data_IF_831884254771
#
_entry.id   IF_831884254771
#
_cell.length_a   1.000
_cell.length_b   1.000
_cell.length_c   1.000
_cell.angle_alpha   90.00
_cell.angle_beta   90.00
_cell.angle_gamma   90.00
#
_symmetry.space_group_name_H-M   'P 1'
#
loop_
_entity.id
_entity.type
_entity.pdbx_description
1 polymer ?
#
# COMPACT_ATOMS: atom_id res chain seq x y z
N UNK A 1 27.05 1.94 -35.37
CA UNK A 1 25.35 1.50 -35.12
C UNK A 1 25.44 0.90 -33.47
N UNK A 2 24.88 1.02 -32.45
CA UNK A 2 24.75 0.84 -31.45
C UNK A 2 23.57 0.01 -31.06
N UNK A 3 22.88 -1.27 -30.36
CA UNK A 3 22.13 -1.34 -29.87
C UNK A 3 21.63 -0.93 -28.17
N UNK A 4 20.70 -0.45 -27.69
CA UNK A 4 20.66 0.02 -26.36
C UNK A 4 19.29 -1.01 -25.88
N UNK A 5 19.77 -2.22 -25.24
CA UNK A 5 18.90 -2.64 -24.57
C UNK A 5 19.15 -2.50 -23.27
N UNK A 6 17.32 -2.40 -22.62
CA UNK A 6 17.44 -2.29 -20.75
C UNK A 6 17.99 -3.78 -20.42
N UNK A 7 18.34 -4.02 -19.52
CA UNK A 7 19.09 -5.18 -19.32
C UNK A 7 18.28 -4.92 -17.39
N UNK A 8 17.18 -5.72 -17.56
CA UNK A 8 16.51 -5.80 -16.20
C UNK A 8 16.94 -7.48 -15.66
N UNK A 9 16.60 -7.79 -14.42
CA UNK A 9 16.97 -8.89 -13.61
C UNK A 9 15.72 -10.23 -14.22
N UNK A 10 15.49 -11.07 -14.06
CA UNK A 10 15.00 -12.65 -14.78
C UNK A 10 13.63 -12.27 -14.78
N UNK A 11 13.45 -11.87 -13.16
CA UNK A 11 12.28 -12.12 -12.38
C UNK A 11 11.43 -10.98 -12.91
N UNK A 12 11.85 -10.30 -13.98
CA UNK A 12 10.74 -9.50 -14.99
C UNK A 12 10.69 -9.53 -15.80
N UNK A 13 10.92 -11.04 -16.62
CA UNK A 13 10.09 -11.51 -17.14
C UNK A 13 9.02 -13.27 -17.37
N UNK A 14 8.45 -13.34 -18.09
CA UNK A 14 8.00 -14.36 -17.81
C UNK A 14 7.54 -15.08 -19.35
N UNK A 15 6.68 -16.14 -19.54
CA UNK A 15 6.64 -16.67 -20.60
C UNK A 15 4.66 -16.77 -20.55
N UNK A 16 3.99 -16.11 -21.93
CA UNK A 16 2.91 -15.77 -21.58
C UNK A 16 2.22 -17.27 -21.96
N UNK A 17 0.96 -17.53 -22.08
CA UNK A 17 -0.02 -18.80 -22.47
C UNK A 17 0.45 -19.08 -23.83
N UNK A 18 0.60 -18.51 -24.63
CA UNK A 18 1.49 -18.67 -26.09
C UNK A 18 2.62 -18.70 -26.20
N UNK A 19 3.41 -19.20 -25.20
CA UNK A 19 4.63 -19.58 -25.34
C UNK A 19 6.11 -18.35 -26.11
N UNK A 20 5.38 -17.31 -25.39
CA UNK A 20 6.31 -15.89 -25.68
C UNK A 20 6.66 -15.19 -24.52
N UNK A 21 7.58 -15.37 -24.56
CA UNK A 21 8.93 -14.29 -23.59
C UNK A 21 7.88 -12.81 -24.02
N UNK A 22 7.95 -12.47 -22.37
CA UNK A 22 7.74 -11.03 -22.39
C UNK A 22 7.92 -10.35 -21.21
N UNK A 23 8.13 -9.23 -20.90
CA UNK A 23 8.50 -8.37 -20.39
C UNK A 23 7.54 -8.19 -19.25
N UNK A 24 7.32 -8.31 -18.00
CA UNK A 24 6.21 -7.45 -16.96
C UNK A 24 5.72 -6.55 -17.03
N UNK A 25 5.63 -5.83 -17.55
CA UNK A 25 4.93 -4.42 -17.81
C UNK A 25 3.86 -4.75 -16.76
N UNK A 26 3.43 -3.80 -15.86
CA UNK A 26 2.16 -3.40 -15.41
C UNK A 26 0.86 -3.08 -16.13
N UNK A 27 0.70 -3.18 -17.06
CA UNK A 27 -0.35 -3.60 -18.36
C UNK A 27 -0.43 -5.23 -18.17
N UNK A 28 -0.15 -6.12 -18.00
CA UNK A 28 -0.04 -7.20 -18.08
C UNK A 28 -0.88 -7.73 -16.92
N UNK A 29 -0.57 -7.13 -15.54
CA UNK A 29 -1.15 -7.38 -14.26
C UNK A 29 -2.59 -6.55 -14.19
N UNK A 30 -2.92 -5.17 -14.74
CA UNK A 30 -3.85 -4.57 -14.74
C UNK A 30 -5.04 -4.51 -15.52
N UNK A 31 -4.43 -4.80 -17.06
CA UNK A 31 -5.71 -5.10 -18.37
C UNK A 31 -6.45 -6.39 -18.22
N UNK A 32 -7.19 -5.96 -17.86
CA UNK A 32 -8.31 -7.58 -18.11
C UNK A 32 -7.67 -8.73 -19.28
N UNK A 33 -7.89 -7.87 -20.70
CA UNK A 33 -6.95 -8.87 -21.34
C UNK A 33 -5.39 -9.51 -21.83
N UNK A 34 -4.75 -8.71 -20.93
CA UNK A 34 -3.32 -9.25 -20.87
C UNK A 34 -3.46 -10.26 -19.66
N UNK A 35 -3.87 -9.78 -18.56
CA UNK A 35 -4.05 -10.42 -17.29
C UNK A 35 -4.63 -12.03 -17.45
N UNK A 36 -5.68 -11.98 -18.23
CA UNK A 36 -6.31 -13.58 -19.22
C UNK A 36 -5.07 -14.27 -19.64
N UNK A 37 -4.01 -13.78 -20.19
CA UNK A 37 -2.74 -14.53 -20.37
C UNK A 37 -1.70 -14.52 -19.67
N UNK A 38 -1.78 -14.13 -18.28
CA UNK A 38 -0.63 -14.54 -17.79
C UNK A 38 -1.02 -15.95 -16.61
N UNK A 39 0.08 -16.55 -17.19
CA UNK A 39 0.11 -17.77 -16.05
C UNK A 39 -0.38 -17.29 -14.50
N UNK A 40 -1.48 -18.57 -13.91
CA UNK A 40 -1.61 -18.69 -12.91
C UNK A 40 -0.86 -18.22 -11.67
N UNK A 41 0.54 -18.75 -11.96
CA UNK A 41 1.96 -18.56 -10.76
C UNK A 41 2.28 -17.09 -10.73
N UNK A 42 2.25 -16.24 -11.92
CA UNK A 42 2.53 -14.98 -12.21
C UNK A 42 1.54 -14.01 -11.57
N UNK A 43 0.77 -14.21 -11.38
CA UNK A 43 -0.72 -13.22 -10.63
C UNK A 43 -0.77 -13.02 -9.29
N UNK A 44 0.34 -13.92 -8.50
CA UNK A 44 0.44 -13.79 -6.82
C UNK A 44 -0.68 -13.57 -6.46
N UNK A 45 -0.49 -13.02 -5.13
CA UNK A 45 -1.76 -12.39 -4.28
C UNK A 45 -1.61 -11.09 -4.17
N UNK A 46 -3.02 -10.58 -2.89
CA UNK A 46 -3.06 -9.53 -2.69
C UNK A 46 -1.99 -8.47 -1.95
N UNK A 47 -1.25 -9.69 -0.63
CA UNK A 47 -0.10 -8.79 0.24
C UNK A 47 1.08 -8.55 -0.98
N UNK A 48 1.51 -9.59 -2.23
CA UNK A 48 2.37 -9.12 -2.74
C UNK A 48 2.07 -7.76 -3.74
N UNK A 49 0.96 -7.46 -4.05
CA UNK A 49 0.28 -6.29 -4.75
C UNK A 49 1.06 -4.75 -3.99
N UNK A 50 0.50 -5.51 -2.65
CA UNK A 50 0.71 -4.11 -1.98
C UNK A 50 2.47 -3.86 -1.65
N UNK A 51 3.47 -4.68 -1.67
CA UNK A 51 4.44 -4.99 -1.70
C UNK A 51 5.13 -4.16 -2.85
N UNK A 52 4.64 -4.60 -4.61
CA UNK A 52 4.94 -3.68 -5.57
C UNK A 52 4.50 -2.35 -5.35
N UNK A 53 3.29 -1.91 -4.76
CA UNK A 53 2.98 -0.65 -4.82
C UNK A 53 3.47 -0.37 -3.81
N UNK A 54 3.99 -0.87 -3.15
CA UNK A 54 5.46 0.00 -1.75
C UNK A 54 6.67 0.60 -2.33
N UNK A 55 7.04 -0.41 -3.24
CA UNK A 55 8.57 -0.35 -4.29
C UNK A 55 8.11 0.86 -5.24
N UNK A 56 7.27 0.43 -5.95
CA UNK A 56 6.69 2.31 -6.81
C UNK A 56 7.12 3.19 -6.13
N UNK A 57 5.75 3.37 -5.20
CA UNK A 57 5.91 4.48 -4.57
C UNK A 57 7.23 5.25 -4.07
N UNK A 58 8.01 3.98 -3.35
CA UNK A 58 9.84 4.56 -2.63
C UNK A 58 10.31 5.18 -4.17
N UNK A 59 9.91 4.19 -5.44
CA UNK A 59 11.16 4.83 -6.62
C UNK A 59 10.43 6.26 -6.85
N UNK A 60 9.11 6.71 -6.84
CA UNK A 60 8.81 8.28 -7.50
C UNK A 60 9.21 9.07 -6.43
N UNK A 61 8.89 8.60 -4.88
CA UNK A 61 9.51 9.43 -3.26
C UNK A 61 10.98 9.66 -4.22
N UNK A 62 12.16 8.78 -4.17
CA UNK A 62 13.02 8.96 -4.84
C UNK A 62 13.24 9.93 -5.62
N UNK A 63 12.73 9.62 -6.49
CA UNK A 63 13.24 10.92 -8.02
C UNK A 63 12.63 12.03 -7.87
N UNK A 64 11.30 12.42 -7.19
CA UNK A 64 10.78 13.57 -6.97
C UNK A 64 11.11 14.07 -5.44
N UNK A 65 12.14 13.58 -4.55
CA UNK A 65 12.82 14.21 -3.89
C UNK A 65 14.47 14.65 -4.16
N UNK A 66 14.69 14.26 -5.43
CA UNK A 66 15.26 14.95 -6.55
C UNK A 66 15.38 15.91 -7.19
N UNK A 67 13.92 16.35 -7.20
CA UNK A 67 13.16 17.68 -7.79
C UNK A 67 12.50 17.09 -9.07
N UNK A 68 12.89 15.78 -9.69
CA UNK A 68 12.65 14.92 -10.94
C UNK A 68 11.42 14.51 -11.13
N UNK A 69 10.57 15.02 -11.91
CA UNK A 69 9.29 14.35 -12.36
C UNK A 69 9.48 13.53 -13.73
N UNK A 70 8.50 12.41 -13.59
CA UNK A 70 8.96 11.32 -15.00
C UNK A 70 7.91 12.08 -16.17
N UNK A 71 7.09 12.63 -16.25
CA UNK A 71 6.00 13.10 -16.64
C UNK A 71 5.14 12.23 -17.21
N UNK A 72 5.78 10.73 -17.74
CA UNK A 72 4.62 9.29 -18.52
C UNK A 72 4.72 8.41 -17.54
N UNK A 73 4.63 8.83 -15.90
CA UNK A 73 4.14 7.45 -14.64
C UNK A 73 2.79 6.83 -15.53
N UNK A 74 2.75 5.57 -15.90
CA UNK A 74 1.94 4.49 -16.21
C UNK A 74 2.24 3.35 -15.96
N UNK A 75 1.41 2.36 -16.23
CA UNK A 75 1.37 0.83 -16.03
C UNK A 75 1.91 0.38 -17.37
N UNK A 76 2.67 0.93 -18.32
CA UNK A 76 3.68 0.65 -19.06
C UNK A 76 4.70 0.80 -19.02
N UNK A 77 5.26 2.10 -18.10
CA UNK A 77 6.67 2.31 -17.77
C UNK A 77 6.80 2.06 -16.22
N UNK A 78 6.65 1.08 -15.85
CA UNK A 78 6.52 0.21 -14.38
C UNK A 78 6.58 -1.17 -15.02
N UNK A 79 7.69 -2.12 -14.53
CA UNK A 79 8.20 -3.44 -14.89
C UNK A 79 7.40 -4.15 -13.14
N UNK A 80 6.86 -4.70 -13.28
CA UNK A 80 6.35 -5.44 -11.47
C UNK A 80 6.44 -7.29 -11.19
N UNK A 81 6.59 -7.53 -10.30
CA UNK A 81 6.92 -8.69 -10.59
C UNK A 81 5.90 -9.50 -9.17
N UNK A 82 4.72 -9.23 -9.10
CA UNK A 82 4.26 -9.97 -8.03
C UNK A 82 4.63 -11.34 -7.30
N UNK A 83 4.87 -12.15 -7.93
CA UNK A 83 5.72 -13.41 -6.90
C UNK A 83 6.46 -12.93 -5.88
N UNK A 84 7.44 -11.87 -6.24
CA UNK A 84 8.55 -11.67 -4.99
C UNK A 84 7.84 -10.23 -4.34
N UNK A 85 6.93 -9.47 -5.07
CA UNK A 85 6.11 -8.64 -4.80
C UNK A 85 7.42 -6.90 -4.99
N UNK A 86 8.13 -7.33 -6.07
CA UNK A 86 8.79 -6.55 -6.71
C UNK A 86 8.28 -5.47 -7.73
N UNK A 87 9.14 -3.96 -7.84
CA UNK A 87 8.40 -3.27 -8.57
C UNK A 87 10.17 -2.36 -9.29
N UNK A 88 9.95 -2.15 -10.90
CA UNK A 88 11.42 -0.87 -11.71
C UNK A 88 10.37 -0.17 -12.19
N UNK A 89 10.44 0.99 -11.80
CA UNK A 89 10.21 2.23 -12.85
C UNK A 89 11.22 2.32 -13.58
N UNK A 90 10.78 2.54 -14.89
CA UNK A 90 11.48 2.15 -16.17
C UNK A 90 10.96 3.51 -17.31
N UNK A 91 12.05 3.75 -18.44
CA UNK A 91 11.96 4.93 -19.30
C UNK A 91 12.19 6.26 -18.63
N UNK A 92 13.30 6.31 -18.19
CA UNK A 92 14.07 7.32 -17.48
C UNK A 92 14.29 9.03 -18.66
N UNK A 93 14.22 8.33 -19.94
CA UNK A 93 14.47 9.34 -21.07
C UNK A 93 13.83 10.56 -21.17
N UNK A 94 12.64 10.76 -20.18
CA UNK A 94 11.80 11.99 -20.52
C UNK A 94 11.73 12.86 -19.23
N UNK A 95 12.37 12.82 -18.16
CA UNK A 95 12.85 13.49 -17.31
C UNK A 95 12.13 15.14 -17.10
N UNK A 96 11.33 15.64 -17.00
CA UNK A 96 11.46 16.87 -16.29
C UNK A 96 12.20 17.08 -15.06
N UNK A 97 12.74 18.20 -15.78
CA UNK A 97 13.40 19.82 -14.31
C UNK A 97 12.93 21.03 -14.31
N UNK A 98 12.09 21.42 -13.27
CA UNK A 98 11.66 23.01 -13.26
C UNK A 98 13.13 23.82 -13.59
N UNK A 99 12.64 24.22 -14.40
CA UNK A 99 13.29 25.47 -15.58
C UNK A 99 14.46 25.19 -16.23
N UNK A 100 14.98 23.55 -16.33
CA UNK A 100 16.01 23.26 -16.98
C UNK A 100 15.94 22.15 -18.00
N UNK A 101 14.82 21.10 -17.94
CA UNK A 101 14.32 20.36 -18.61
C UNK A 101 12.71 20.28 -19.07
N UNK A 102 12.31 20.95 -19.96
CA UNK A 102 10.83 21.27 -19.87
C UNK A 102 10.57 19.59 -20.12
N UNK A 103 9.17 19.20 -20.17
CA UNK A 103 8.27 18.11 -20.62
C UNK A 103 8.16 17.91 -22.14
N UNK A 104 8.49 16.86 -22.79
CA UNK A 104 8.51 16.06 -23.99
C UNK A 104 7.69 15.49 -24.24
N UNK A 105 6.81 15.05 -23.62
CA UNK A 105 5.36 14.18 -23.71
C UNK A 105 4.59 14.94 -22.54
N UNK A 106 3.33 14.41 -22.70
CA UNK A 106 1.93 14.90 -21.72
C UNK A 106 2.04 13.66 -21.34
N UNK A 107 2.39 12.76 -20.95
CA UNK A 107 2.15 11.54 -20.59
C UNK A 107 0.76 10.46 -21.28
N UNK A 108 0.64 8.93 -20.30
CA UNK A 108 -0.08 8.53 -21.26
C UNK A 108 -1.65 8.81 -20.53
N UNK A 109 -2.42 8.21 -21.51
CA UNK A 109 -3.90 8.69 -21.84
C UNK A 109 -4.37 7.38 -20.42
N UNK A 110 -4.90 8.63 -19.68
CA UNK A 110 -5.89 7.55 -18.69
C UNK A 110 -4.78 7.94 -16.97
N UNK A 111 -3.85 8.46 -16.59
CA UNK A 111 -2.64 8.58 -16.36
C UNK A 111 -2.57 10.06 -16.04
N UNK A 112 -2.57 10.79 -17.01
CA UNK A 112 -2.47 12.15 -17.12
C UNK A 112 -3.87 13.03 -16.61
N UNK A 113 -2.77 14.16 -15.93
CA UNK A 113 -3.26 14.60 -14.68
C UNK A 113 -4.59 15.60 -15.02
N UNK A 114 -5.81 16.04 -14.34
CA UNK A 114 -6.74 16.59 -15.26
C UNK A 114 -6.53 17.96 -15.53
N UNK A 115 -5.77 18.78 -15.31
CA UNK A 115 -5.28 19.75 -15.42
C UNK A 115 -4.20 19.98 -17.11
N UNK A 116 -3.49 18.74 -16.95
CA UNK A 116 -2.89 18.78 -18.27
C UNK A 116 -4.19 18.27 -19.67
N UNK A 117 -4.34 17.50 -19.47
CA UNK A 117 -5.43 16.95 -20.16
C UNK A 117 -6.59 18.43 -20.66
N UNK A 118 -7.46 19.08 -19.45
CA UNK A 118 -7.76 20.27 -20.08
C UNK A 118 -6.61 21.31 -20.32
N UNK A 119 -5.27 21.10 -20.67
CA UNK A 119 -4.79 22.67 -21.06
C UNK A 119 -3.83 23.59 -20.49
N UNK A 120 -4.56 23.18 -18.88
CA UNK A 120 -4.16 24.03 -17.72
C UNK A 120 -2.90 24.51 -17.24
N UNK A 121 -2.12 23.26 -17.49
CA UNK A 121 -0.78 22.95 -17.22
C UNK A 121 -0.37 21.67 -18.12
N UNK A 122 1.45 22.06 -17.43
CA UNK A 122 2.31 20.54 -17.91
C UNK A 122 2.81 20.12 -16.69
N UNK A 123 2.99 18.68 -17.62
CA UNK A 123 3.80 17.93 -16.48
C UNK A 123 4.56 18.36 -15.45
N UNK A 124 4.43 18.10 -14.48
CA UNK A 124 5.57 18.35 -13.42
C UNK A 124 5.17 17.14 -11.95
N UNK A 125 6.18 17.19 -10.93
CA UNK A 125 5.69 16.75 -9.53
C UNK A 125 4.45 16.52 -9.30
N UNK A 126 3.50 17.74 -9.27
CA UNK A 126 2.22 17.16 -9.04
C UNK A 126 1.35 16.40 -10.08
N UNK A 127 1.55 16.53 -10.92
CA UNK A 127 1.16 15.50 -12.25
C UNK A 127 1.05 13.98 -12.14
N UNK A 128 2.83 13.72 -11.48
CA UNK A 128 3.32 12.87 -11.44
C UNK A 128 2.38 12.01 -9.92
N UNK A 129 2.00 12.86 -9.13
CA UNK A 129 1.85 12.34 -8.11
C UNK A 129 -0.28 11.81 -8.14
N UNK A 130 -0.74 12.43 -9.38
CA UNK A 130 -1.97 11.92 -10.01
C UNK A 130 -1.86 10.76 -10.35
N UNK A 131 -0.87 10.45 -11.56
CA UNK A 131 -0.83 9.51 -12.45
C UNK A 131 -0.27 8.14 -11.09
N UNK A 132 0.76 8.25 -10.48
CA UNK A 132 1.22 7.43 -8.58
C UNK A 132 0.02 7.00 -8.40
N UNK A 133 -1.12 7.98 -7.96
CA UNK A 133 -2.85 7.54 -7.05
C UNK A 133 -3.28 6.21 -7.94
N UNK A 134 -3.36 6.96 -9.52
CA UNK A 134 -4.25 6.15 -10.60
C UNK A 134 -2.86 4.85 -10.58
N UNK A 135 -2.34 4.69 -11.05
CA UNK A 135 -1.71 3.86 -10.54
C UNK A 135 -1.45 2.51 -9.69
N UNK A 136 -1.31 3.26 -8.22
CA UNK A 136 -1.30 1.92 -7.26
C UNK A 136 -2.86 1.81 -7.17
N UNK A 137 -3.94 2.50 -7.09
CA UNK A 137 -5.36 2.25 -7.38
C UNK A 137 -5.66 0.95 -8.42
N UNK A 138 -4.84 1.48 -9.56
CA UNK A 138 -5.03 -0.21 -10.55
C UNK A 138 -4.91 -1.37 -10.24
N UNK A 139 -3.40 -0.85 -9.65
CA UNK A 139 -2.59 -1.78 -9.42
C UNK A 139 -3.23 -2.89 -7.93
N UNK A 140 -3.58 -2.48 -7.46
CA UNK A 140 -4.72 -3.14 -6.15
C UNK A 140 -6.31 -3.20 -6.31
N UNK A 141 -6.82 -2.79 -7.50
CA UNK A 141 -8.50 -2.65 -7.25
C UNK A 141 -8.63 -3.06 -8.85
N UNK A 142 -7.64 -3.38 -9.87
CA UNK A 142 -8.06 -3.55 -11.24
C UNK A 142 -8.72 -3.58 -12.01
N UNK A 143 -9.08 -1.84 -11.65
CA UNK A 143 -10.01 -1.00 -12.46
C UNK A 143 -9.74 0.55 -12.76
N UNK A 144 -9.72 1.42 -13.30
CA UNK A 144 -9.86 2.93 -13.22
C UNK A 144 -10.71 3.47 -12.31
N UNK A 145 -9.68 4.60 -11.55
CA UNK A 145 -10.04 5.57 -10.29
C UNK A 145 -11.41 6.72 -11.19
N UNK A 146 -11.29 6.91 -12.85
CA UNK A 146 -11.69 7.89 -13.14
C UNK A 146 -12.88 7.36 -14.19
N UNK A 147 -12.47 6.06 -15.19
CA UNK A 147 -13.09 5.52 -16.31
C UNK A 147 -14.49 4.55 -15.66
N UNK A 148 -15.38 5.12 -15.55
CA UNK A 148 -16.97 4.65 -15.03
C UNK A 148 -17.75 4.80 -16.46
N UNK A 149 -19.16 4.62 -15.80
CA UNK A 149 -20.39 4.78 -17.27
C UNK A 149 -20.43 5.97 -17.19
N UNK A 150 -20.12 7.15 -16.89
CA UNK A 150 -20.90 8.63 -17.49
C UNK A 150 -20.56 9.14 -18.60
N UNK A 151 -20.64 9.42 -19.39
CA UNK A 151 -20.65 10.12 -21.00
C UNK A 151 -21.23 11.62 -20.86
N UNK A 152 -20.20 12.28 -21.33
CA UNK A 152 -20.43 13.65 -21.13
C UNK A 152 -20.37 13.80 -22.93
N UNK A 153 -19.82 13.44 -23.83
CA UNK A 153 -20.18 14.15 -24.98
C UNK A 153 -20.56 12.91 -25.94
N UNK A 154 -20.95 13.18 -27.27
CA UNK A 154 -21.08 11.73 -28.09
C UNK A 154 -19.83 11.50 -29.00
N UNK A 155 -19.12 12.86 -29.45
CA UNK A 155 -18.02 12.67 -29.65
C UNK A 155 -16.67 11.88 -29.00
N UNK A 156 -16.16 10.47 -29.15
CA UNK A 156 -15.62 9.82 -28.13
C UNK A 156 -14.03 10.43 -27.79
N UNK A 157 -13.74 11.13 -28.57
CA UNK A 157 -12.47 12.11 -28.35
C UNK A 157 -12.70 13.03 -27.41
N UNK A 158 -13.71 13.86 -27.52
CA UNK A 158 -14.14 14.91 -27.11
C UNK A 158 -14.93 14.56 -24.97
N UNK A 159 -15.21 13.36 -25.30
CA UNK A 159 -15.95 12.72 -23.99
C UNK A 159 -14.39 12.33 -23.37
N UNK A 160 -13.62 11.52 -23.95
CA UNK A 160 -12.32 10.98 -22.82
C UNK A 160 -11.81 12.45 -22.42
N UNK A 161 -11.73 13.36 -22.93
CA UNK A 161 -10.89 14.89 -22.51
C UNK A 161 -11.73 15.21 -22.02
N UNK A 162 -13.03 15.35 -21.76
CA UNK A 162 -14.10 15.67 -20.78
C UNK A 162 -13.80 14.84 -19.09
N UNK A 163 -13.56 13.41 -19.18
CA UNK A 163 -14.08 12.06 -18.66
C UNK A 163 -12.12 12.14 -17.85
N UNK A 164 -11.40 12.34 -18.50
CA UNK A 164 -10.11 12.18 -17.74
C UNK A 164 -9.58 14.07 -17.35
N UNK A 165 -10.20 14.98 -18.06
CA UNK A 165 -10.07 16.39 -17.92
C UNK A 165 -11.11 17.18 -16.83
N UNK A 166 -11.43 18.13 -17.09
CA UNK A 166 -12.19 19.16 -16.28
C UNK A 166 -13.41 18.31 -15.85
N UNK A 167 -13.96 17.28 -16.45
CA UNK A 167 -15.44 16.73 -15.72
C UNK A 167 -14.77 15.22 -15.11
N UNK A 168 -13.76 14.96 -15.20
CA UNK A 168 -12.97 13.93 -14.17
C UNK A 168 -13.91 13.92 -12.63
N UNK A 169 -14.35 12.52 -12.36
CA UNK A 169 -15.01 12.41 -11.29
C UNK A 169 -14.87 10.77 -10.89
N UNK A 170 -14.72 10.67 -9.56
CA UNK A 170 -13.47 9.21 -8.66
C UNK A 170 -15.03 8.43 -8.90
N UNK A 171 -14.93 6.84 -9.60
CA UNK A 171 -16.14 5.95 -9.28
C UNK A 171 -16.33 5.92 -8.64
N UNK A 172 -15.71 5.92 -6.59
CA UNK A 172 -15.92 5.68 -5.63
C UNK A 172 -16.43 6.62 -4.95
N UNK A 173 -16.61 7.96 -5.58
CA UNK A 173 -17.41 8.99 -4.88
C UNK A 173 -17.84 9.25 -4.10
N UNK A 174 -17.47 9.94 -2.94
CA UNK A 174 -18.75 9.17 -1.10
C UNK A 174 -20.12 10.32 -1.36
N UNK A 175 -20.05 11.17 -1.89
CA UNK A 175 -21.39 11.56 -2.19
C UNK A 175 -22.35 11.85 -4.28
N UNK A 176 -21.32 12.32 -5.16
CA UNK A 176 -21.82 12.65 -6.08
C UNK A 176 -21.51 11.02 -6.95
N UNK A 177 -22.58 10.17 -6.89
CA UNK A 177 -22.82 8.91 -7.77
C UNK A 177 -22.80 9.01 -9.28
N UNK A 178 -23.23 9.78 -9.74
CA UNK A 178 -23.28 9.91 -11.32
C UNK A 178 -22.14 9.38 -11.82
N UNK A 179 -21.01 8.97 -11.75
CA UNK A 179 -19.92 8.23 -12.57
C UNK A 179 -19.47 6.65 -11.65
N UNK A 180 -21.08 6.31 -10.43
CA UNK A 180 -20.08 4.70 -10.44
C UNK A 180 -20.90 3.80 -10.72
N UNK A 181 -19.83 2.59 -10.73
CA UNK A 181 -19.81 1.30 -11.92
C UNK A 181 -21.15 0.61 -10.59
N UNK A 182 -21.54 -0.36 -12.22
CA UNK A 182 -22.91 -0.82 -11.86
C UNK A 182 -22.53 -2.03 -12.28
N UNK A 183 -22.71 -3.49 -12.32
CA UNK A 183 -22.72 -3.86 -10.70
C UNK A 183 -21.86 -2.67 -9.67
N UNK A 184 -21.45 -2.27 -8.42
CA UNK A 184 -20.88 -2.40 -7.46
C UNK A 184 -19.49 -2.71 -7.54
N UNK A 185 -18.20 -2.72 -7.21
CA UNK A 185 -17.20 -3.27 -7.24
C UNK A 185 -16.83 -4.37 -6.49
N UNK A 186 -16.49 -5.23 -6.35
CA UNK A 186 -16.37 -6.49 -5.44
C UNK A 186 -15.42 -6.12 -4.30
N UNK A 187 -14.41 -5.41 -4.64
CA UNK A 187 -13.60 -4.86 -3.45
C UNK A 187 -13.93 -3.10 -3.94
N UNK A 188 -14.28 -2.58 -2.55
CA UNK A 188 -14.69 -1.21 -3.01
C UNK A 188 -13.02 -1.03 -2.08
N UNK A 189 -13.11 0.56 -2.54
CA UNK A 189 -11.90 0.79 -1.76
C UNK A 189 -11.58 1.00 -0.49
N UNK A 190 -13.22 1.33 0.26
CA UNK A 190 -12.89 1.15 1.91
C UNK A 190 -12.41 -0.07 2.25
N UNK A 191 -12.49 -1.12 1.68
CA UNK A 191 -11.72 -2.66 2.04
C UNK A 191 -10.46 -2.53 1.73
N UNK A 192 -9.86 -1.54 1.18
CA UNK A 192 -8.42 -1.71 1.94
C UNK A 192 -7.86 -0.82 3.23
N UNK A 193 -8.86 -0.68 4.01
CA UNK A 193 -8.40 -0.40 5.01
C UNK A 193 -7.94 1.30 5.22
N UNK A 194 -8.06 1.63 6.51
CA UNK A 194 -7.97 3.09 6.56
C UNK A 194 -6.65 3.66 5.97
N UNK A 195 -5.77 3.44 6.52
CA UNK A 195 -3.97 3.91 5.81
C UNK A 195 -4.68 4.14 4.41
N UNK A 196 -4.88 3.45 3.60
CA UNK A 196 -5.20 3.61 1.87
C UNK A 196 -6.46 3.94 1.14
N UNK A 197 -7.37 4.26 2.24
CA UNK A 197 -8.95 3.98 1.83
C UNK A 197 -8.36 6.04 2.16
N UNK A 198 -7.86 6.76 3.01
CA UNK A 198 -7.92 8.17 3.21
C UNK A 198 -6.76 8.26 2.15
N UNK A 199 -6.02 8.11 1.67
CA UNK A 199 -5.15 8.43 0.58
C UNK A 199 -5.77 8.44 -1.02
N UNK A 200 -6.68 7.43 -0.94
CA UNK A 200 -7.26 7.30 -2.50
C UNK A 200 -8.46 8.90 -2.58
N UNK A 201 -9.23 8.46 -1.37
CA UNK A 201 -10.10 9.92 -1.25
C UNK A 201 -9.50 11.93 -1.32
N UNK A 202 -8.53 11.46 -0.52
CA UNK A 202 -7.12 12.95 -0.72
C UNK A 202 -7.24 12.89 -1.93
N UNK A 203 -6.29 11.67 -2.36
CA UNK A 203 -5.73 12.27 -4.01
C UNK A 203 -7.50 12.09 -4.91
N UNK A 204 -8.51 11.48 -5.17
CA UNK A 204 -9.61 11.32 -5.92
C UNK A 204 -10.91 12.15 -5.85
N UNK A 205 -11.14 12.60 -4.49
CA UNK A 205 -12.43 13.56 -4.45
C UNK A 205 -11.57 15.51 -3.69
N UNK A 206 -10.52 14.98 -3.05
CA UNK A 206 -10.06 16.72 -2.57
C UNK A 206 -9.09 17.13 -3.51
N UNK A 207 -7.85 15.90 -4.02
CA UNK A 207 -6.73 16.64 -5.04
C UNK A 207 -7.01 16.49 -6.59
N UNK A 208 -8.59 15.65 -6.91
CA UNK A 208 -8.59 15.48 -8.67
C UNK A 208 -8.58 16.67 -9.27
N UNK A 209 -8.90 18.04 -8.69
CA UNK A 209 -9.09 18.97 -9.23
C UNK A 209 -8.06 20.54 -8.60
N UNK A 210 -7.72 19.58 -7.46
CA UNK A 210 -6.43 20.77 -6.75
C UNK A 210 -5.18 19.84 -6.12
N UNK A 211 -4.82 20.46 -7.67
CA UNK A 211 -2.94 19.44 -7.54
C UNK A 211 -2.55 19.52 -6.00
N UNK A 212 -2.38 20.72 -5.69
CA UNK A 212 -1.32 20.68 -3.66
C UNK A 212 -2.08 20.04 -2.39
N UNK A 213 -3.40 19.39 -3.01
CA UNK A 213 -3.85 18.21 -1.67
C UNK A 213 -3.49 16.88 -1.99
N UNK A 214 -3.03 16.49 -3.47
CA UNK A 214 -2.63 15.36 -3.72
C UNK A 214 -1.51 14.54 -2.98
N UNK A 215 -2.32 13.65 -2.44
CA UNK A 215 -0.45 13.17 -1.29
C UNK A 215 0.66 13.16 -2.27
N UNK A 216 1.92 13.26 -1.59
CA UNK A 216 3.16 12.40 -2.00
C UNK A 216 3.28 11.50 -1.39
N UNK A 217 4.46 10.67 -2.32
CA UNK A 217 4.81 9.24 -2.99
C UNK A 217 5.17 8.64 -1.54
N UNK A 218 5.74 9.51 -0.52
CA UNK A 218 6.44 9.36 0.89
C UNK A 218 4.66 8.66 1.73
N UNK A 219 3.92 9.76 1.59
CA UNK A 219 2.18 9.12 2.22
C UNK A 219 1.96 7.42 2.06
N UNK A 220 2.33 7.37 0.35
CA UNK A 220 1.46 6.40 -0.27
C UNK A 220 2.63 4.92 0.32
N UNK A 221 3.97 5.24 0.67
CA UNK A 221 5.04 4.01 0.67
C UNK A 221 4.52 3.73 2.04
N UNK A 222 4.43 4.40 2.82
CA UNK A 222 3.94 4.92 4.51
C UNK A 222 2.45 4.06 5.24
N UNK A 223 1.18 4.31 4.20
CA UNK A 223 0.13 3.80 4.19
C UNK A 223 0.33 2.50 3.74
N UNK A 224 1.23 2.26 2.56
CA UNK A 224 1.01 0.90 1.97
C UNK A 224 1.79 -0.23 3.61
N UNK A 225 2.48 0.38 3.99
CA UNK A 225 2.91 -0.25 5.15
C UNK A 225 2.31 -0.41 6.05
N UNK A 226 1.31 0.30 6.65
CA UNK A 226 0.26 0.24 7.94
C UNK A 226 -0.59 -0.36 7.50
N UNK A 227 -1.06 -0.60 5.88
CA UNK A 227 -1.60 -1.24 5.13
C UNK A 227 -1.41 -3.02 5.94
N UNK A 228 -0.20 -3.12 5.44
CA UNK A 228 0.50 -4.65 5.03
C UNK A 228 0.31 -4.97 7.07
N UNK A 229 0.38 -4.13 7.82
CA UNK A 229 0.24 -4.79 9.41
C UNK A 229 -1.46 -5.12 9.64
N UNK A 230 -2.11 -4.83 8.59
CA UNK A 230 -3.63 -4.93 8.87
C UNK A 230 -3.87 -6.44 8.39
N UNK A 231 -2.92 -6.66 7.52
CA UNK A 231 -3.16 -8.49 6.55
C UNK A 231 -3.63 -9.61 7.60
N UNK A 232 -4.51 -10.09 6.90
CA UNK A 232 -5.04 -11.20 7.71
C UNK A 232 -5.42 -12.37 6.46
N UNK A 233 -4.55 -14.00 6.46
CA UNK A 233 -5.25 -14.66 5.72
C UNK A 233 -6.65 -14.41 4.97
N UNK A 234 -7.35 -15.39 4.19
CA UNK A 234 -8.37 -15.68 4.03
C UNK A 234 -8.54 -16.91 4.60
N UNK A 235 -9.86 -17.42 5.23
CA UNK A 235 -9.86 -18.82 5.79
C UNK A 235 -9.83 -19.64 4.39
N UNK A 236 -8.88 -20.87 4.67
CA UNK A 236 -8.20 -21.68 4.14
C UNK A 236 -7.02 -21.39 3.79
N UNK A 237 -6.40 -20.04 3.64
CA UNK A 237 -4.94 -19.73 3.49
C UNK A 237 -4.45 -19.14 1.75
N UNK A 238 -5.72 -19.06 1.17
CA UNK A 238 -5.51 -18.96 -0.37
C UNK A 238 -5.08 -17.76 -1.03
N UNK A 239 -5.74 -16.66 0.02
CA UNK A 239 -5.60 -15.52 -0.63
C UNK A 239 -5.50 -14.10 0.94
N UNK A 240 -4.95 -12.95 0.49
CA UNK A 240 -4.29 -12.33 2.16
C UNK A 240 -5.68 -11.30 1.49
N UNK A 241 -6.09 -10.70 2.86
CA UNK A 241 -7.02 -9.14 2.94
C UNK A 241 -7.09 -8.38 4.25
N UNK A 242 -7.14 -7.18 4.02
CA UNK A 242 -7.34 -6.37 5.11
C UNK A 242 -8.22 -6.50 6.20
N UNK A 243 -7.79 -6.30 7.36
CA UNK A 243 -8.99 -6.74 8.31
C UNK A 243 -8.67 -6.06 9.74
N UNK A 244 -9.23 -4.77 9.48
CA UNK A 244 -8.96 -3.93 10.57
C UNK A 244 -10.73 -3.97 11.54
N UNK A 245 -10.32 -3.59 13.05
CA UNK A 245 -11.39 -3.22 14.20
C UNK A 245 -12.25 -2.45 13.33
N UNK A 246 -13.63 -2.81 13.42
CA UNK A 246 -14.72 -2.12 12.93
C UNK A 246 -14.96 -2.73 11.19
N UNK A 247 -13.78 -3.19 10.58
CA UNK A 247 -14.40 -3.74 9.45
C UNK A 247 -15.19 -5.14 9.21
N UNK A 248 -15.94 -5.60 7.91
CA UNK A 248 -16.64 -6.73 7.74
C UNK A 248 -15.15 -8.24 8.00
N UNK A 249 -15.31 -8.97 8.57
CA UNK A 249 -14.69 -9.89 9.32
C UNK A 249 -14.84 -11.41 7.84
N UNK A 250 -14.91 -10.77 6.47
CA UNK A 250 -15.20 -11.66 5.34
C UNK A 250 -14.68 -11.47 4.38
N UNK A 251 -13.47 -11.94 3.96
CA UNK A 251 -12.27 -11.94 2.86
C UNK A 251 -13.50 -10.97 1.46
N UNK A 252 -13.22 -10.04 0.93
CA UNK A 252 -13.46 -9.60 0.07
C UNK A 252 -13.19 -10.45 -1.39
N UNK A 253 -12.38 -11.32 -1.71
CA UNK A 253 -11.93 -11.97 -2.61
C UNK A 253 -12.19 -13.03 -2.56
N UNK A 254 -12.59 -14.15 -1.58
CA UNK A 254 -12.56 -15.24 -1.43
C UNK A 254 -14.36 -15.63 -1.16
N UNK A 255 -14.80 -14.68 -0.60
CA UNK A 255 -15.99 -14.19 0.33
C UNK A 255 -16.01 -15.01 1.28
N UNK A 256 -15.35 -15.74 1.78
CA UNK A 256 -15.52 -16.68 3.18
C UNK A 256 -15.39 -15.79 4.02
N UNK A 257 -16.31 -15.68 5.13
CA UNK A 257 -16.30 -15.13 6.16
C UNK A 257 -15.61 -15.99 7.68
N UNK A 258 -14.65 -15.44 8.47
CA UNK A 258 -13.88 -15.89 9.52
C UNK A 258 -14.64 -15.87 10.49
N UNK A 259 -14.87 -17.27 11.11
CA UNK A 259 -15.62 -17.79 12.17
C UNK A 259 -15.09 -17.51 13.58
N UNK A 260 -13.65 -17.42 14.09
CA UNK A 260 -13.37 -16.87 15.35
C UNK A 260 -12.57 -15.96 15.48
N UNK A 261 -12.83 -15.63 17.15
CA UNK A 261 -11.89 -14.33 17.27
C UNK A 261 -10.29 -13.60 16.47
N UNK A 262 -10.30 -12.69 16.41
CA UNK A 262 -8.90 -12.58 15.94
C UNK A 262 -8.25 -10.80 16.73
N UNK A 263 -6.76 -11.56 17.52
CA UNK A 263 -6.48 -10.33 18.05
C UNK A 263 -6.08 -9.34 17.70
N UNK A 264 -5.82 -7.98 18.09
CA UNK A 264 -5.09 -7.46 16.90
C UNK A 264 -4.56 -6.38 18.08
N UNK A 265 -3.33 -5.81 17.86
CA UNK A 265 -2.39 -4.41 19.26
C UNK A 265 -2.99 -2.97 18.27
N UNK A 266 -3.04 -2.72 19.45
CA UNK A 266 -3.14 -1.07 19.10
C UNK A 266 -1.57 -0.58 19.31
N UNK A 267 -1.32 0.29 18.19
CA UNK A 267 0.20 0.98 18.72
C UNK A 267 0.08 2.16 19.72
N UNK A 268 0.62 2.56 20.93
CA UNK A 268 1.05 3.51 21.55
C UNK A 268 2.31 4.31 21.68
N UNK A 269 2.41 4.92 21.80
CA UNK A 269 3.48 5.91 22.17
C UNK A 269 3.94 6.08 23.88
N UNK A 270 4.79 5.72 24.83
CA UNK A 270 4.78 6.13 25.72
C UNK A 270 5.93 7.64 25.98
N UNK A 271 6.08 8.73 25.73
CA UNK A 271 6.76 9.49 26.10
C UNK A 271 7.63 9.80 27.33
N UNK A 272 6.92 9.50 28.14
CA UNK A 272 7.12 9.53 30.02
C UNK A 272 6.19 8.63 30.37
N UNK A 273 6.90 7.88 31.46
CA UNK A 273 5.99 7.05 32.38
C UNK A 273 4.81 7.22 32.64
N UNK A 274 3.32 6.79 32.11
CA UNK A 274 2.39 7.24 32.43
C UNK A 274 1.61 8.02 31.24
N UNK A 275 2.62 8.69 30.43
CA UNK A 275 1.95 9.67 29.30
C UNK A 275 2.15 9.12 28.12
N UNK A 276 0.93 8.34 27.84
CA UNK A 276 0.60 7.19 26.80
C UNK A 276 -0.29 8.29 25.70
N UNK A 277 0.42 8.31 24.48
CA UNK A 277 -0.62 8.51 23.32
C UNK A 277 -0.85 7.50 22.91
N UNK A 278 -2.06 7.43 21.99
CA UNK A 278 -2.72 6.74 20.73
C UNK A 278 -1.90 6.60 19.41
N UNK A 279 -1.40 6.11 18.80
CA UNK A 279 -0.96 5.94 17.23
C UNK A 279 -2.14 5.86 16.19
N UNK A 280 -2.58 6.57 15.37
CA UNK A 280 -3.13 5.52 14.42
C UNK A 280 -2.20 4.53 13.07
N UNK A 281 -2.17 3.81 14.45
CA UNK A 281 -1.78 2.23 13.44
C UNK A 281 -2.38 1.09 14.31
N UNK A 282 -2.25 -0.04 13.85
CA UNK A 282 -3.08 -1.21 14.33
C UNK A 282 -2.31 -2.29 13.58
N UNK A 283 -1.85 -3.39 14.92
CA UNK A 283 -1.63 -4.94 14.04
C UNK A 283 -2.29 -5.64 14.27
N UNK A 284 -2.67 -6.40 12.83
CA UNK A 284 -3.84 -7.49 12.86
C UNK A 284 -2.93 -8.73 13.15
N UNK A 285 -3.18 -9.80 13.84
CA UNK A 285 -2.52 -10.87 14.77
C UNK A 285 -3.15 -12.17 14.06
N UNK A 286 -2.05 -12.94 13.17
CA UNK A 286 -2.69 -14.30 12.56
C UNK A 286 -1.32 -15.26 13.30
N UNK A 287 -2.00 -16.35 12.74
CA UNK A 287 -1.52 -17.58 13.93
C UNK A 287 0.16 -17.52 13.16
N UNK A 288 1.18 -17.48 13.38
CA UNK A 288 2.95 -17.53 12.59
C UNK A 288 3.21 -16.40 12.67
N UNK A 289 2.59 -14.75 12.71
CA UNK A 289 2.88 -13.52 12.58
C UNK A 289 4.00 -13.23 13.59
N UNK A 290 5.34 -12.72 13.00
CA UNK A 290 6.04 -11.93 13.60
C UNK A 290 6.22 -10.94 14.06
N UNK A 291 6.57 -10.42 15.07
CA UNK A 291 7.31 -8.97 15.50
C UNK A 291 8.47 -9.00 15.22
N UNK A 292 9.01 -7.76 14.20
CA UNK A 292 9.96 -6.92 13.73
C UNK A 292 10.26 -5.94 14.51
N UNK A 293 11.55 -5.48 14.32
CA UNK A 293 12.07 -4.17 15.13
C UNK A 293 11.10 -3.11 14.94
N UNK A 294 10.47 -2.91 13.90
CA UNK A 294 10.35 -1.66 13.72
C UNK A 294 8.55 -1.65 13.99
N UNK A 295 8.18 -2.93 14.58
CA UNK A 295 6.47 -2.66 15.36
C UNK A 295 7.36 -2.76 17.05
N UNK A 296 8.31 -2.97 17.22
CA UNK A 296 8.49 -2.77 19.20
C UNK A 296 9.37 -1.56 19.11
N UNK A 297 10.15 -0.70 18.36
CA UNK A 297 11.05 0.52 17.99
C UNK A 297 10.09 1.51 17.89
N UNK A 298 10.36 2.87 18.71
CA UNK A 298 9.85 3.79 18.10
C UNK A 298 10.84 4.26 17.05
N UNK A 299 10.20 4.58 16.13
CA UNK A 299 11.50 5.87 14.66
C UNK A 299 11.30 4.53 13.74
N UNK A 300 11.46 3.29 14.07
CA UNK A 300 12.09 2.63 13.12
C UNK A 300 10.91 2.19 11.87
N UNK A 301 11.17 1.85 10.61
CA UNK A 301 9.78 1.46 9.86
C UNK A 301 10.54 0.29 9.08
N UNK A 302 9.38 -0.17 8.20
CA UNK A 302 9.13 -0.70 7.56
C UNK A 302 10.15 -1.19 5.97
N UNK A 303 10.68 0.17 5.29
CA UNK A 303 11.14 0.52 4.83
C UNK A 303 12.43 0.28 4.31
N UNK A 304 13.13 0.80 3.36
CA UNK A 304 14.19 0.73 2.69
C UNK A 304 15.74 -0.06 3.91
N UNK A 305 15.84 0.89 4.50
CA UNK A 305 16.72 0.13 5.65
C UNK A 305 16.17 -0.10 6.82
N UNK A 306 15.05 -0.86 6.57
CA UNK A 306 14.18 -1.91 7.61
C UNK A 306 15.12 -2.86 8.47
N UNK A 307 15.27 -2.70 10.00
CA UNK A 307 15.77 -3.58 10.95
C UNK A 307 14.96 -4.86 10.84
N UNK A 308 14.93 -5.89 9.72
CA UNK A 308 13.86 -7.12 10.08
C UNK A 308 14.19 -7.98 11.75
N UNK A 309 15.19 -7.31 12.45
CA UNK A 309 15.63 -8.43 13.64
C UNK A 309 14.29 -9.03 14.51
N UNK A 310 13.47 -10.21 14.20
CA UNK A 310 12.73 -10.60 15.19
C UNK A 310 12.62 -10.14 16.78
N UNK A 311 11.75 -10.03 16.78
CA UNK A 311 11.46 -9.48 17.98
C UNK A 311 10.74 -10.37 19.19
N UNK A 312 9.47 -11.34 18.53
CA UNK A 312 8.53 -12.02 18.81
C UNK A 312 7.95 -12.72 17.75
N UNK A 313 6.70 -13.68 18.28
CA UNK A 313 6.12 -13.92 17.37
C UNK A 313 4.49 -14.33 17.86
N UNK A 314 3.32 -14.90 17.39
CA UNK A 314 2.38 -14.96 17.79
C UNK A 314 2.08 -16.29 17.52
N UNK A 315 1.28 -17.50 18.00
CA UNK A 315 0.69 -18.42 18.06
C UNK A 315 -0.57 -18.79 18.38
N UNK A 316 -1.30 -19.40 17.73
CA UNK A 316 -3.02 -20.10 18.41
C UNK A 316 -2.39 -21.59 18.95
N UNK A 317 -2.64 -21.53 20.27
CA UNK A 317 -2.43 -22.74 20.89
C UNK A 317 -3.40 -23.17 21.75
N UNK A 318 -3.96 -24.13 21.68
CA UNK A 318 -4.83 -24.69 22.64
C UNK A 318 -6.54 -23.39 22.56
N UNK A 319 -6.59 -22.62 21.58
CA UNK A 319 -7.69 -22.00 21.56
C UNK A 319 -7.17 -20.74 22.02
N UNK A 320 -6.25 -20.66 22.65
CA UNK A 320 -5.74 -19.67 23.01
C UNK A 320 -4.59 -18.71 22.29
N UNK A 321 -4.25 -17.45 22.28
CA UNK A 321 -3.57 -16.91 21.90
C UNK A 321 -2.14 -16.44 22.41
N UNK A 322 -1.02 -16.41 22.01
CA UNK A 322 0.21 -16.43 22.78
C UNK A 322 1.09 -15.27 22.09
N UNK A 323 2.07 -14.69 22.20
CA UNK A 323 2.94 -13.92 22.05
C UNK A 323 4.21 -14.43 22.37
N UNK A 324 5.17 -15.00 21.80
CA UNK A 324 6.63 -15.59 22.58
C UNK A 324 7.42 -13.81 22.49
N UNK A 325 8.57 -13.63 23.21
CA UNK A 325 9.22 -12.71 23.37
C UNK A 325 10.59 -13.41 22.70
N UNK A 326 11.41 -12.80 22.17
CA UNK A 326 12.33 -13.00 21.51
C UNK A 326 12.98 -11.50 21.72
N UNK A 327 13.14 -10.61 21.89
CA UNK A 327 13.75 -9.00 22.23
C UNK A 327 15.86 -9.44 22.57
N UNK A 328 15.63 -10.48 23.34
CA UNK A 328 16.74 -10.88 23.92
C UNK A 328 17.12 -10.07 25.31
N UNK A 329 15.41 -9.78 26.04
CA UNK A 329 15.67 -8.53 27.07
C UNK A 329 14.00 -8.98 27.82
N UNK A 330 13.72 -8.84 29.10
CA UNK A 330 12.72 -8.71 29.44
C UNK A 330 11.29 -8.09 28.58
N UNK A 331 10.46 -8.30 28.43
CA UNK A 331 9.19 -7.13 27.72
C UNK A 331 8.47 -6.79 28.71
N UNK A 332 7.52 -5.49 29.36
CA UNK A 332 7.02 -5.37 30.59
C UNK A 332 5.70 -5.46 30.26
N UNK A 333 4.87 -5.99 30.99
CA UNK A 333 3.19 -6.64 31.60
C UNK A 333 3.44 -5.19 32.35
N UNK A 334 2.31 -4.04 31.69
CA UNK A 334 1.48 -3.16 32.51
C UNK A 334 0.22 -3.80 33.03
N UNK A 335 0.59 -3.63 35.11
CA UNK A 335 0.18 -3.96 36.05
C UNK A 335 0.57 -5.46 36.02
N UNK A 336 1.34 -6.25 35.33
CA UNK A 336 1.39 -7.50 35.27
C UNK A 336 2.89 -8.38 35.62
N UNK A 337 3.25 -9.46 35.46
CA UNK A 337 4.46 -10.13 35.62
C UNK A 337 5.37 -9.69 34.16
N UNK A 338 6.62 -9.20 34.16
CA UNK A 338 7.58 -9.05 32.79
C UNK A 338 7.59 -10.40 32.23
N UNK A 339 8.16 -10.18 30.85
CA UNK A 339 7.79 -11.87 30.32
C UNK A 339 9.46 -11.83 29.55
N UNK A 340 10.36 -12.81 30.32
CA UNK A 340 11.53 -13.10 29.55
C UNK A 340 11.71 -13.38 28.26
N UNK A 341 12.67 -13.43 27.60
CA UNK A 341 13.29 -13.68 26.54
C UNK A 341 13.17 -15.05 26.32
N UNK A 342 12.51 -16.11 25.48
CA UNK A 342 12.17 -17.25 25.51
C UNK A 342 10.89 -17.44 26.24
N UNK A 343 10.29 -17.08 27.00
CA UNK A 343 9.06 -16.83 27.60
C UNK A 343 7.85 -16.53 26.84
N UNK A 344 6.26 -16.89 27.33
CA UNK A 344 5.35 -16.14 26.55
C UNK A 344 4.28 -15.76 27.09
N UNK A 345 3.40 -14.98 26.76
CA UNK A 345 2.11 -14.49 27.72
C UNK A 345 1.10 -14.60 26.57
N UNK A 346 -0.46 -15.04 27.34
CA UNK A 346 -1.22 -15.10 26.82
C UNK A 346 -2.29 -13.79 26.30
N UNK A 347 -2.36 -13.38 25.45
CA UNK A 347 -3.09 -12.02 24.79
C UNK A 347 -4.48 -12.32 25.42
N UNK A 348 -4.83 -10.71 26.53
CA UNK A 348 -6.06 -11.01 26.56
C UNK A 348 -6.06 -9.54 26.55
N UNK A 349 -7.93 -9.29 26.04
CA UNK A 349 -8.33 -7.90 26.08
C UNK A 349 -8.08 -7.03 26.83
N UNK A 350 -7.06 -5.78 26.71
CA UNK A 350 -7.06 -4.80 27.75
C UNK A 350 -5.30 -4.86 28.02
N UNK A 351 -4.78 -6.21 27.75
CA UNK A 351 -3.30 -6.23 27.69
C UNK A 351 -2.25 -5.09 27.05
N UNK A 352 -1.69 -5.08 28.24
CA UNK A 352 -0.59 -3.57 27.51
C UNK A 352 0.91 -4.09 27.62
N UNK A 353 1.30 -4.09 26.81
CA UNK A 353 2.79 -4.72 26.68
C UNK A 353 3.67 -3.46 26.58
N UNK A 354 4.89 -3.21 27.29
CA UNK A 354 5.61 -2.42 27.15
C UNK A 354 7.15 -3.03 26.62
N UNK A 355 7.66 -2.12 25.54
CA UNK A 355 9.18 -2.70 24.85
C UNK A 355 9.68 -1.89 25.20
N UNK A 356 10.59 -2.08 26.45
CA UNK A 356 12.09 -1.15 26.77
C UNK A 356 13.20 -1.26 25.51
N UNK A 357 13.42 0.07 25.40
CA UNK A 357 14.37 0.76 25.01
C UNK A 357 15.92 0.40 25.24
N UNK A 358 17.01 -0.15 24.79
CA UNK A 358 17.95 0.34 25.21
C UNK A 358 18.64 1.49 23.70
N UNK A 359 18.83 2.37 24.17
CA UNK A 359 18.89 3.36 23.33
C UNK A 359 20.58 3.16 22.54
N UNK A 360 20.83 2.45 21.40
CA UNK A 360 22.03 2.01 20.80
C UNK A 360 22.70 3.56 19.56
N UNK A 361 21.97 4.42 19.27
CA UNK A 361 22.24 5.41 18.55
C UNK A 361 22.67 6.84 19.43
N UNK A 362 23.47 7.18 19.53
CA UNK A 362 24.19 8.53 19.78
C UNK A 362 22.86 9.94 19.62
N UNK A 363 22.61 10.71 20.47
CA UNK A 363 21.63 11.86 20.22
C UNK A 363 19.90 11.69 19.97
N UNK A 364 19.34 10.72 20.35
CA UNK A 364 17.99 10.69 20.63
C UNK A 364 17.45 10.37 22.07
N UNK A 365 17.04 11.59 22.28
CA UNK A 365 16.25 11.39 23.61
C UNK A 365 15.89 10.49 23.77
N UNK A 366 16.36 9.98 25.77
CA UNK A 366 16.18 8.38 25.89
C UNK A 366 14.93 9.02 26.59
N UNK A 367 13.67 8.13 25.90
CA UNK A 367 12.65 8.04 26.96
C UNK A 367 11.48 7.44 26.46
N UNK A 368 11.16 7.66 25.13
CA UNK A 368 9.94 7.28 24.49
C UNK A 368 10.08 5.42 24.16
N UNK A 369 8.89 5.08 24.85
CA UNK A 369 8.65 3.91 24.37
C UNK A 369 7.31 3.42 23.62
N UNK A 370 7.22 2.46 23.65
CA UNK A 370 6.56 1.64 22.41
C UNK A 370 6.14 0.94 23.52
N UNK A 371 4.17 0.85 23.41
CA UNK A 371 3.44 0.19 23.85
C UNK A 371 2.46 -0.57 22.92
N UNK A 372 1.89 -1.93 23.24
CA UNK A 372 1.15 -2.59 22.38
C UNK A 372 -0.17 -2.49 23.07
N UNK A 373 -1.42 -2.71 22.88
CA UNK A 373 -2.44 -2.63 23.87
C UNK A 373 -3.72 -4.01 22.80
N UNK A 374 -3.43 -4.71 23.13
CA UNK A 374 -3.92 -6.02 22.97
C UNK A 374 -6.20 -6.27 22.51
N UNK A 375 -6.46 -6.37 21.84
CA UNK A 375 -8.09 -6.44 21.97
C UNK A 375 -8.08 -7.77 20.37
N UNK A 376 -9.74 -8.12 21.03
CA UNK A 376 -9.99 -9.10 19.41
C UNK A 376 -11.06 -8.84 18.74
N UNK A 377 -11.18 -8.90 17.70
CA UNK A 377 -12.38 -8.59 16.56
C UNK A 377 -13.11 -9.97 16.93
N UNK A 378 -14.35 -9.86 16.75
CA UNK A 378 -15.76 -10.73 16.72
C UNK A 378 -16.33 -11.19 15.85
N UNK A 379 -16.67 -11.93 15.08
CA UNK A 379 -17.29 -12.17 13.83
C UNK A 379 -18.65 -11.59 13.76
#
# INVERSE_FOLDING_TARGET
MGIVTPAYPDNFFFTDTCGKRREKDGRWFTGEKSRSRLPPEEKGHFLNYLLVCAKMARAVRKMHNHGLAHSDLSNKNVLIDPRNGSALLIDMDALVVPGIAPPTVLGTRGYIAPEVVAGKGLPQIDTDRHALAVLIYETLLLRHPIHGPKVHDTDPDVDDAMLFGEKALFVEHPTDKSNALSPAPAVPVSRLGPPLAELFYLAFVDGLHNKHKRPVADRWESAIYHTLDLLHPSPGGGEWFVLAPEMPMKCPFTQQAIQHRVPFARFLLERKPGNVSKEKRTLTIYNGLRLMKWHTVVGCSPGEDADSTEQGYFQLHNGRWWLTNKTGISIEVINGVPVPSGSAVELKSGLKIRFPHVSQRPGQPSGSCRVLEFDFMTP
#
